data_IF_307517228296
#
_entry.id   IF_307517228296
#
_cell.length_a   1.000
_cell.length_b   1.000
_cell.length_c   1.000
_cell.angle_alpha   90.00
_cell.angle_beta   90.00
_cell.angle_gamma   90.00
#
_symmetry.space_group_name_H-M   'P 1'
#
loop_
_entity.id
_entity.type
_entity.pdbx_description
1 polymer ?
#
# COMPACT_ATOMS: atom_id res chain seq x y z
N UNK A 1 4.07 7.15 1.75
CA UNK A 1 3.23 5.85 1.32
C UNK A 1 1.77 6.55 0.88
N UNK A 2 1.66 5.75 -0.12
CA UNK A 2 -0.07 6.13 -0.49
C UNK A 2 -0.91 4.62 -0.23
N UNK A 3 -2.25 4.76 0.11
CA UNK A 3 -3.12 3.43 -0.04
C UNK A 3 -3.62 3.80 -1.06
N UNK A 4 -4.20 2.78 -1.79
CA UNK A 4 -4.63 2.61 -3.48
C UNK A 4 -5.70 1.20 -3.37
N UNK A 5 -6.77 1.24 -3.99
CA UNK A 5 -7.31 0.15 -5.01
C UNK A 5 -7.34 -0.25 -6.19
N UNK A 6 -6.18 0.95 -6.81
CA UNK A 6 -6.17 0.49 -8.72
C UNK A 6 -5.29 0.14 -8.27
N UNK A 7 -5.00 -0.87 -9.15
CA UNK A 7 -3.63 -1.51 -9.50
C UNK A 7 -2.95 -0.55 -10.96
N UNK A 8 -2.99 0.16 -11.52
CA UNK A 8 -2.39 0.66 -12.07
C UNK A 8 -0.73 1.38 -11.20
N UNK A 9 -1.02 1.38 -10.13
CA UNK A 9 -0.18 2.01 -9.16
C UNK A 9 1.31 0.95 -8.88
N UNK A 10 -0.05 -0.82 -9.21
CA UNK A 10 1.53 -1.83 -8.93
C UNK A 10 2.33 -2.07 -10.45
N UNK A 11 1.25 -1.90 -11.59
CA UNK A 11 2.05 -1.09 -13.05
C UNK A 11 2.99 -0.13 -12.95
N UNK A 12 2.77 0.79 -12.10
CA UNK A 12 3.87 1.92 -12.14
C UNK A 12 5.41 1.27 -10.81
N UNK A 13 5.03 0.50 -9.97
CA UNK A 13 6.37 -0.07 -9.06
C UNK A 13 7.22 -1.12 -10.17
N UNK A 14 6.40 -2.05 -10.38
CA UNK A 14 6.70 -2.89 -11.43
C UNK A 14 7.77 -2.23 -13.03
N UNK A 15 7.23 -1.28 -13.05
CA UNK A 15 7.77 -0.36 -13.83
C UNK A 15 9.12 -0.26 -13.40
N UNK A 16 9.71 0.27 -12.13
CA UNK A 16 10.28 0.94 -11.47
C UNK A 16 10.57 2.18 -11.34
N UNK A 17 9.36 2.93 -11.21
CA UNK A 17 8.86 4.44 -10.94
C UNK A 17 9.35 4.34 -9.37
N UNK A 18 10.25 5.39 -8.83
CA UNK A 18 10.11 5.74 -7.66
C UNK A 18 8.92 5.97 -6.89
N UNK A 19 8.93 5.54 -5.63
CA UNK A 19 7.51 5.94 -5.24
C UNK A 19 7.83 6.02 -3.42
N UNK A 20 7.14 6.37 -2.84
CA UNK A 20 6.93 6.33 -1.06
C UNK A 20 6.28 5.29 -0.61
N UNK A 21 5.99 4.27 -1.14
CA UNK A 21 5.62 3.21 -0.67
C UNK A 21 3.62 2.80 -1.06
N UNK A 22 3.67 1.99 -1.27
CA UNK A 22 1.93 1.82 -1.75
C UNK A 22 1.72 0.20 -0.35
N UNK A 23 0.46 0.68 -0.64
CA UNK A 23 -0.53 -0.31 0.79
C UNK A 23 -1.96 -0.38 -1.11
N UNK A 24 -1.63 -0.97 -1.39
CA UNK A 24 -2.72 -2.01 -2.04
C UNK A 24 -4.24 -2.82 -1.37
N UNK A 25 -5.03 -2.68 -1.19
CA UNK A 25 -5.96 -3.22 -1.28
C UNK A 25 -7.12 -4.05 -2.56
N UNK A 26 -7.75 -5.02 -3.01
CA UNK A 26 -8.58 -5.15 -3.86
C UNK A 26 -9.53 -4.41 -3.88
N UNK A 27 -10.50 -4.04 -5.13
CA UNK A 27 -11.49 -3.26 -4.73
C UNK A 27 -13.07 -4.12 -4.21
N UNK A 28 -13.56 -3.85 -3.35
CA UNK A 28 -14.46 -4.12 -2.69
C UNK A 28 -13.94 -4.88 -1.04
N UNK A 29 -12.73 -4.67 -1.34
CA UNK A 29 -12.07 -5.02 0.67
C UNK A 29 -13.30 -4.01 0.99
N UNK A 30 -13.54 -4.62 1.95
CA UNK A 30 -14.67 -4.12 3.25
C UNK A 30 -13.65 -3.09 4.09
N UNK A 31 -14.47 -2.24 4.20
CA UNK A 31 -13.95 -0.64 4.67
C UNK A 31 -13.40 -0.91 6.12
N UNK A 32 -13.48 -1.93 6.86
CA UNK A 32 -13.55 -2.80 8.12
C UNK A 32 -11.89 -2.86 8.20
N UNK A 33 -11.84 -4.42 6.86
CA UNK A 33 -10.42 -4.74 6.95
C UNK A 33 -9.47 -4.01 5.99
N UNK A 34 -10.17 -2.69 5.19
CA UNK A 34 -9.13 -1.73 4.89
C UNK A 34 -8.51 -0.98 6.23
N UNK A 35 -9.05 -0.30 7.39
CA UNK A 35 -9.07 0.57 8.54
C UNK A 35 -7.62 -0.42 8.86
N UNK A 36 -8.33 -1.98 9.64
CA UNK A 36 -7.73 -2.66 10.46
C UNK A 36 -6.17 -2.82 9.69
N UNK A 37 -6.20 -3.43 8.76
CA UNK A 37 -4.82 -3.62 8.07
C UNK A 37 -3.76 -2.17 7.78
N UNK A 38 -4.25 -1.19 7.39
CA UNK A 38 -3.96 0.20 7.51
C UNK A 38 -2.97 0.28 9.13
N UNK A 39 -3.75 0.19 10.10
CA UNK A 39 -3.52 0.60 11.28
C UNK A 39 -2.59 0.03 11.56
N UNK A 40 -2.24 -2.01 11.51
CA UNK A 40 -1.40 -2.65 11.54
C UNK A 40 0.02 -2.27 10.99
N UNK A 41 -0.24 -1.62 9.87
CA UNK A 41 0.78 -1.31 9.26
C UNK A 41 1.89 -0.28 9.53
N UNK A 42 0.64 0.62 10.00
CA UNK A 42 1.48 1.85 10.53
C UNK A 42 1.84 1.32 11.82
N UNK A 43 1.71 0.37 12.91
CA UNK A 43 1.92 -0.03 14.15
C UNK A 43 3.86 -0.61 13.95
N UNK A 44 3.98 -1.46 12.61
CA UNK A 44 5.08 -1.98 12.13
C UNK A 44 5.87 -1.57 11.51
N UNK A 45 5.63 -0.49 10.61
CA UNK A 45 6.49 0.50 9.70
C UNK A 45 6.39 1.67 9.66
N UNK A 46 7.56 1.73 9.47
CA UNK A 46 8.30 3.16 9.38
C UNK A 46 7.77 4.15 7.93
N UNK A 47 7.81 5.10 8.21
CA UNK A 47 7.50 5.35 6.69
C UNK A 47 8.49 5.46 5.56
N UNK A 48 9.81 5.47 5.95
CA UNK A 48 11.15 5.37 5.80
C UNK A 48 11.24 3.99 5.30
N UNK A 49 10.96 2.81 5.49
CA UNK A 49 10.78 1.59 6.10
C UNK A 49 9.90 1.16 4.28
N UNK A 50 8.89 2.08 3.80
CA UNK A 50 7.71 1.67 3.18
C UNK A 50 8.81 2.62 1.65
N UNK A 51 9.79 3.33 1.34
CA UNK A 51 10.28 3.79 0.64
C UNK A 51 10.52 2.51 -0.98
N UNK A 52 9.72 3.01 -1.91
CA UNK A 52 9.88 1.82 -2.98
C UNK A 52 9.63 0.64 -2.63
N UNK A 53 8.52 0.38 -1.43
CA UNK A 53 7.78 -1.32 -1.42
C UNK A 53 6.31 -1.06 -1.47
N UNK A 54 6.15 -2.66 -1.51
CA UNK A 54 4.15 -2.39 -1.77
C UNK A 54 4.32 -3.62 -0.81
N UNK A 55 3.03 -2.95 0.08
CA UNK A 55 2.32 -4.04 0.65
C UNK A 55 0.69 -3.98 0.66
N UNK A 56 0.23 -5.45 0.82
CA UNK A 56 -0.91 -5.93 0.42
C UNK A 56 -1.65 -6.10 1.94
N UNK A 57 -2.98 -5.56 1.77
CA UNK A 57 -4.44 -5.67 2.45
C UNK A 57 -4.92 -6.90 2.18
#
# INVERSE_FOLDING_TARGET
>A
MIFTQDSDFLRLHAAGHPHCGIVYAPQGTSIGETIHGLMLLHQVLDADEMEEHVEFL
#
